data_IF_197326904977
#
_entry.id   IF_197326904977
#
_cell.length_a   1.000
_cell.length_b   1.000
_cell.length_c   1.000
_cell.angle_alpha   90.00
_cell.angle_beta   90.00
_cell.angle_gamma   90.00
#
_symmetry.space_group_name_H-M   'P 1'
#
loop_
_entity.id
_entity.type
_entity.pdbx_description
1 polymer ?
#
# COMPACT_ATOMS: atom_id res chain seq x y z
N UNK A 1 8.47 23.21 -9.56
CA UNK A 1 9.69 22.54 -8.37
C UNK A 1 9.03 22.69 -7.51
N UNK A 2 9.49 21.75 -6.02
CA UNK A 2 8.85 21.74 -4.71
C UNK A 2 9.79 22.13 -4.07
N UNK A 3 10.02 22.41 -3.20
CA UNK A 3 11.04 23.24 -1.82
C UNK A 3 10.78 22.43 -0.26
N UNK A 4 11.46 21.68 0.15
CA UNK A 4 11.24 21.26 1.40
C UNK A 4 12.59 22.39 2.22
N UNK A 5 11.87 22.56 3.77
CA UNK A 5 13.10 23.64 4.37
C UNK A 5 13.16 21.97 5.68
N UNK A 6 14.31 22.05 6.28
CA UNK A 6 14.80 21.05 6.97
C UNK A 6 15.74 22.09 8.07
N UNK A 7 15.73 21.40 9.48
CA UNK A 7 17.06 21.85 10.30
C UNK A 7 17.69 21.00 9.42
N UNK A 8 19.45 21.30 9.12
CA UNK A 8 20.50 20.74 8.91
C UNK A 8 21.03 19.59 9.76
N UNK A 9 20.96 19.28 10.97
CA UNK A 9 20.83 18.06 11.75
C UNK A 9 19.50 16.95 11.28
N UNK A 10 18.81 16.81 10.89
CA UNK A 10 17.83 16.39 10.13
C UNK A 10 17.93 15.88 8.88
N UNK A 11 18.95 16.49 7.76
CA UNK A 11 19.86 16.32 6.96
C UNK A 11 19.81 14.34 7.09
N UNK A 12 20.36 14.20 8.24
CA UNK A 12 20.78 12.80 7.92
C UNK A 12 19.58 11.69 7.78
N UNK A 13 18.47 12.41 7.66
CA UNK A 13 17.04 11.26 7.73
C UNK A 13 16.89 11.66 6.93
N UNK A 14 16.72 11.05 5.66
CA UNK A 14 16.49 11.09 3.89
C UNK A 14 15.84 9.64 3.50
N UNK A 15 14.69 10.59 2.41
CA UNK A 15 14.47 9.49 1.24
C UNK A 15 15.03 9.07 0.09
N UNK A 16 15.83 10.57 -0.32
CA UNK A 16 17.16 10.34 -1.61
C UNK A 16 18.26 10.53 -1.34
N UNK A 17 19.36 10.23 -2.05
CA UNK A 17 20.69 11.14 -2.11
C UNK A 17 20.63 12.55 -3.03
N UNK A 18 21.00 13.36 -1.77
CA UNK A 18 20.62 14.83 -2.88
C UNK A 18 22.11 15.59 -2.98
N UNK A 19 22.37 16.06 -4.07
CA UNK A 19 23.37 16.73 -4.56
C UNK A 19 23.42 18.36 -4.25
N UNK A 20 24.57 18.13 -3.81
CA UNK A 20 24.60 19.96 -2.94
C UNK A 20 24.75 20.44 -4.18
N UNK A 21 24.11 21.89 -4.27
CA UNK A 21 24.18 22.92 -5.43
C UNK A 21 25.19 24.27 -5.04
N UNK A 22 25.05 24.54 -3.68
CA UNK A 22 25.50 25.34 -2.21
C UNK A 22 25.57 25.18 -1.16
N UNK A 23 26.53 25.21 -0.08
CA UNK A 23 26.09 25.48 0.81
C UNK A 23 27.55 26.20 1.79
N UNK A 24 26.90 27.38 2.61
CA UNK A 24 27.82 28.15 3.71
C UNK A 24 29.30 27.65 3.87
N UNK A 25 28.72 26.76 4.67
CA UNK A 25 29.83 25.82 4.98
C UNK A 25 29.59 24.84 5.38
N UNK A 26 30.43 24.21 6.06
CA UNK A 26 30.44 22.19 5.57
C UNK A 26 29.73 21.50 6.92
N UNK A 27 28.68 22.29 7.05
CA UNK A 27 27.33 21.18 7.94
C UNK A 27 26.36 20.48 7.51
N UNK A 28 26.25 20.76 6.45
CA UNK A 28 25.21 20.21 5.14
C UNK A 28 25.98 19.38 4.82
N UNK A 29 27.02 19.10 4.15
CA UNK A 29 28.09 18.03 3.80
C UNK A 29 28.08 17.02 5.13
N UNK A 30 28.59 17.75 6.09
CA UNK A 30 28.82 16.40 7.69
C UNK A 30 27.63 15.91 7.76
N UNK A 31 26.41 16.14 7.69
CA UNK A 31 25.02 15.84 8.17
C UNK A 31 24.73 15.15 6.79
N UNK A 32 24.93 14.90 5.69
CA UNK A 32 24.40 14.03 4.64
C UNK A 32 25.11 12.81 4.47
N UNK A 33 26.87 13.54 5.00
CA UNK A 33 27.35 11.87 5.48
C UNK A 33 27.18 11.24 6.26
N UNK A 34 26.02 11.70 7.37
CA UNK A 34 25.84 10.52 8.51
C UNK A 34 24.27 10.04 7.63
N UNK A 35 24.76 8.65 7.55
CA UNK A 35 24.08 7.88 6.91
C UNK A 35 23.32 8.04 5.42
N UNK A 36 22.70 7.18 4.87
CA UNK A 36 22.41 7.26 3.31
C UNK A 36 20.53 7.18 3.58
N UNK A 37 20.01 8.02 1.86
CA UNK A 37 18.74 7.95 1.90
C UNK A 37 18.37 6.56 1.38
N UNK A 38 17.13 6.50 2.35
CA UNK A 38 16.16 4.89 2.45
C UNK A 38 15.09 5.54 2.19
N UNK A 39 13.79 4.72 0.96
CA UNK A 39 12.74 5.07 1.67
C UNK A 39 12.24 3.79 2.72
N UNK A 40 11.32 4.38 2.88
CA UNK A 40 10.68 3.50 4.37
C UNK A 40 10.17 2.33 3.40
N UNK A 41 10.83 0.91 4.16
CA UNK A 41 10.26 -0.34 4.39
C UNK A 41 8.81 -0.40 4.67
N UNK A 42 8.02 -1.45 3.74
CA UNK A 42 6.84 -1.73 4.20
C UNK A 42 7.49 -2.54 5.36
N UNK A 43 6.30 -2.49 6.51
CA UNK A 43 6.43 -3.81 7.28
C UNK A 43 5.39 -4.80 7.33
N UNK A 44 5.69 -5.97 6.99
CA UNK A 44 4.87 -6.98 6.69
C UNK A 44 3.94 -7.74 7.75
N UNK A 45 3.77 -7.46 9.27
CA UNK A 45 3.80 -7.91 10.25
C UNK A 45 2.51 -6.65 10.91
N UNK A 46 3.05 -5.63 10.55
CA UNK A 46 2.48 -4.16 10.67
C UNK A 46 0.73 -4.16 9.74
N UNK A 47 0.86 -4.72 8.46
CA UNK A 47 0.39 -4.63 7.08
C UNK A 47 -0.70 -5.97 8.03
N UNK A 48 0.16 -7.07 8.46
CA UNK A 48 -0.90 -8.45 8.26
C UNK A 48 -1.81 -8.10 9.88
N UNK A 49 -1.55 -7.23 10.91
CA UNK A 49 -2.39 -6.57 11.89
C UNK A 49 -3.87 -6.30 11.26
N UNK A 50 -3.68 -5.43 9.98
CA UNK A 50 -4.57 -4.50 9.78
C UNK A 50 -5.43 -4.86 8.80
N UNK A 51 -4.50 -5.65 8.05
CA UNK A 51 -5.29 -6.28 6.31
C UNK A 51 -6.21 -6.69 6.42
N UNK A 52 -7.43 -7.73 7.40
CA UNK A 52 -8.18 -8.36 7.27
C UNK A 52 -9.38 -7.02 8.17
N UNK A 53 -8.83 -6.21 8.99
CA UNK A 53 -9.72 -5.35 9.42
C UNK A 53 -10.08 -4.16 8.28
N UNK A 54 -9.24 -4.06 7.49
CA UNK A 54 -9.22 -3.21 6.17
C UNK A 54 -10.45 -3.73 5.54
N UNK A 55 -10.04 -4.56 5.01
CA UNK A 55 -10.84 -5.93 4.33
C UNK A 55 -12.58 -5.57 4.42
N UNK A 56 -12.86 -5.55 6.41
CA UNK A 56 -13.87 -5.87 6.74
C UNK A 56 -14.42 -4.31 6.39
N UNK A 57 -13.79 -3.10 6.97
CA UNK A 57 -14.43 -1.91 6.00
C UNK A 57 -14.65 -1.47 5.03
N UNK A 58 -13.46 -2.48 4.21
CA UNK A 58 -14.64 -2.27 2.81
C UNK A 58 -15.88 -2.85 2.50
N UNK A 59 -15.76 -4.04 2.84
CA UNK A 59 -16.93 -4.91 3.16
C UNK A 59 -18.27 -4.06 3.56
N UNK A 60 -18.39 -3.34 4.88
CA UNK A 60 -19.03 -2.56 5.42
C UNK A 60 -19.64 -1.44 4.10
N UNK A 61 -18.48 -0.90 3.68
CA UNK A 61 -18.86 0.38 3.08
C UNK A 61 -19.60 -0.58 1.72
N UNK A 62 -19.62 -1.79 0.84
CA UNK A 62 -20.04 -1.99 0.03
C UNK A 62 -21.40 -2.07 0.64
N UNK A 63 -22.08 -3.00 1.75
CA UNK A 63 -22.86 -3.54 2.21
C UNK A 63 -23.75 -2.61 2.68
N UNK A 64 -23.28 -1.19 2.92
CA UNK A 64 -24.28 -0.17 2.96
C UNK A 64 -24.35 0.79 1.87
N UNK A 65 -23.97 0.40 0.80
CA UNK A 65 -24.20 1.53 -0.52
C UNK A 65 -23.00 2.68 -0.77
N UNK A 66 -22.25 2.82 0.68
CA UNK A 66 -21.04 3.68 0.07
C UNK A 66 -20.14 3.64 -0.94
N UNK A 67 -20.74 3.12 -2.47
CA UNK A 67 -20.06 2.82 -3.32
C UNK A 67 -18.26 3.80 -3.31
N UNK A 68 -18.74 4.77 -3.71
CA UNK A 68 -17.46 5.75 -4.09
C UNK A 68 -16.33 5.75 -2.78
N UNK A 69 -16.77 5.54 -1.87
CA UNK A 69 -16.01 5.45 -0.59
C UNK A 69 -15.61 4.26 -0.35
N UNK A 70 -16.07 3.11 -0.83
CA UNK A 70 -15.57 1.67 -1.17
C UNK A 70 -14.33 1.30 -2.22
N UNK A 71 -14.87 2.37 -3.32
CA UNK A 71 -13.61 2.55 -4.15
C UNK A 71 -12.47 3.14 -3.99
N UNK A 72 -12.56 4.54 -3.40
CA UNK A 72 -11.94 4.95 -3.00
C UNK A 72 -10.75 4.52 -1.73
N UNK A 73 -11.48 3.53 -0.90
CA UNK A 73 -10.52 2.71 0.02
C UNK A 73 -9.87 1.48 -0.74
N UNK A 74 -10.32 1.25 -1.70
CA UNK A 74 -9.81 0.40 -2.82
C UNK A 74 -8.73 1.12 -3.35
N UNK A 75 -8.70 1.89 -3.40
CA UNK A 75 -7.27 2.95 -3.84
C UNK A 75 -6.31 3.16 -2.88
N UNK A 76 -6.88 3.15 -1.89
CA UNK A 76 -5.86 3.42 -0.90
C UNK A 76 -5.32 2.05 -0.68
N UNK A 77 -5.62 1.03 -0.61
CA UNK A 77 -5.25 -0.46 -0.52
C UNK A 77 -4.36 -0.90 -1.49
N UNK A 78 -4.26 -0.12 -2.95
CA UNK A 78 -3.53 -0.13 -4.02
C UNK A 78 -2.56 0.63 -3.67
N UNK A 79 -2.14 1.41 -3.26
CA UNK A 79 -1.18 2.76 -2.75
C UNK A 79 -0.60 2.56 -2.01
N UNK A 80 -0.88 1.86 -0.72
CA UNK A 80 -0.27 1.79 0.42
C UNK A 80 0.15 0.88 0.92
N UNK A 81 -0.32 -0.67 0.12
CA UNK A 81 -0.63 -1.91 0.38
C UNK A 81 0.44 -2.45 -0.45
N UNK A 82 -1.18 -2.70 -1.94
CA UNK A 82 -0.44 -3.93 -2.83
C UNK A 82 0.82 -3.63 -3.51
N UNK A 83 0.92 -2.02 -3.99
CA UNK A 83 1.63 -1.98 -5.16
C UNK A 83 3.08 -2.18 -3.67
N UNK A 84 2.53 -1.16 -2.94
CA UNK A 84 4.30 -0.98 -2.05
C UNK A 84 5.11 -2.25 -1.79
N UNK A 85 3.87 -3.40 -1.29
CA UNK A 85 4.49 -4.89 -1.22
C UNK A 85 4.96 -5.36 -2.40
N UNK A 86 4.28 -5.02 -3.19
CA UNK A 86 5.08 -5.43 -4.74
C UNK A 86 6.37 -5.32 -5.25
N UNK A 87 6.29 -3.52 -5.16
CA UNK A 87 7.71 -3.03 -5.56
C UNK A 87 8.71 -3.63 -4.23
N UNK A 88 8.52 -3.98 -3.33
CA UNK A 88 9.70 -4.07 -2.13
C UNK A 88 10.15 -5.81 -1.99
N UNK A 89 9.18 -6.78 -2.42
CA UNK A 89 9.26 -7.95 -3.41
C UNK A 89 9.94 -7.95 -4.19
N UNK A 90 10.08 -7.66 -4.80
CA UNK A 90 11.03 -7.44 -6.27
C UNK A 90 12.21 -6.59 -5.68
N UNK A 91 12.54 -5.48 -4.82
CA UNK A 91 13.99 -5.54 -4.59
C UNK A 91 13.60 -3.97 -5.14
N UNK A 92 13.09 -3.34 -5.21
CA UNK A 92 12.94 -1.80 -5.51
C UNK A 92 12.08 -0.96 -4.01
N UNK A 93 12.29 0.03 -3.97
CA UNK A 93 11.76 1.07 -3.40
C UNK A 93 10.52 0.90 -3.31
N UNK A 94 9.44 1.03 -2.03
CA UNK A 94 8.07 0.91 -1.39
C UNK A 94 6.99 1.91 -2.02
N UNK A 95 7.33 2.32 -3.18
CA UNK A 95 6.70 3.44 -3.64
C UNK A 95 5.12 3.56 -4.07
N UNK A 96 4.53 2.50 -3.50
CA UNK A 96 2.88 2.55 -4.06
C UNK A 96 2.96 1.67 -5.44
N UNK A 97 2.18 2.86 -6.15
CA UNK A 97 2.12 2.27 -7.72
C UNK A 97 2.91 2.89 -8.60
N UNK A 98 3.81 3.75 -7.83
CA UNK A 98 4.77 4.78 -9.05
C UNK A 98 5.29 3.92 -10.16
N UNK A 99 5.13 3.90 -11.26
CA UNK A 99 5.65 3.28 -12.64
C UNK A 99 5.39 1.88 -12.51
N UNK A 100 4.72 1.55 -11.21
CA UNK A 100 4.42 0.36 -11.53
C UNK A 100 4.54 -0.65 -12.81
N UNK A 101 3.45 -0.38 -13.78
CA UNK A 101 3.13 -0.90 -15.45
C UNK A 101 4.76 -1.13 -15.96
N UNK A 102 6.32 -0.18 -15.58
CA UNK A 102 6.97 -0.65 -15.78
C UNK A 102 7.74 -1.15 -15.36
N UNK A 103 7.78 -1.36 -14.01
CA UNK A 103 8.83 -2.08 -13.10
C UNK A 103 7.93 -3.31 -12.66
N UNK A 104 6.91 -3.96 -13.27
CA UNK A 104 6.20 -4.83 -12.75
C UNK A 104 4.73 -5.12 -13.70
N UNK A 105 4.79 -5.67 -14.87
CA UNK A 105 4.11 -5.55 -15.90
C UNK A 105 3.29 -7.17 -15.26
N UNK A 106 3.97 -7.80 -15.26
CA UNK A 106 2.99 -9.46 -14.56
C UNK A 106 2.25 -8.94 -13.57
N UNK A 107 3.00 -8.17 -12.77
CA UNK A 107 1.64 -7.93 -11.30
C UNK A 107 0.97 -6.57 -11.53
N UNK A 108 1.16 -5.94 -12.22
CA UNK A 108 0.08 -4.86 -13.04
C UNK A 108 -1.46 -5.52 -13.74
N UNK A 109 -1.39 -6.56 -14.57
CA UNK A 109 -2.31 -7.00 -14.91
C UNK A 109 -3.31 -8.11 -13.77
N UNK A 110 -2.33 -8.33 -12.67
CA UNK A 110 -3.26 -8.17 -11.74
C UNK A 110 -3.70 -7.59 -11.02
N UNK A 111 -3.09 -6.85 -10.93
CA UNK A 111 -3.37 -5.16 -9.85
C UNK A 111 -4.51 -4.39 -11.13
N UNK A 112 -4.50 -4.60 -11.84
CA UNK A 112 -5.71 -4.03 -12.56
C UNK A 112 -7.39 -4.77 -12.24
N UNK A 113 -7.32 -5.67 -12.12
CA UNK A 113 -8.52 -6.46 -11.29
C UNK A 113 -9.26 -5.96 -10.34
N UNK A 114 -8.08 -5.30 -9.52
CA UNK A 114 -8.73 -4.64 -8.24
C UNK A 114 -9.29 -3.13 -8.85
N UNK A 115 -9.08 -2.77 -9.91
CA UNK A 115 -10.11 -1.61 -10.02
C UNK A 115 -11.25 -1.98 -10.87
N UNK A 116 -12.28 -0.76 -10.08
CA UNK A 116 -13.79 -1.02 -9.99
C UNK A 116 -14.35 -0.12 -10.71
N UNK A 117 -15.80 -0.01 -10.69
CA UNK A 117 -16.66 0.95 -11.14
C UNK A 117 -17.50 1.00 -9.84
N UNK A 118 -18.04 1.99 -9.45
CA UNK A 118 -18.91 2.06 -8.52
C UNK A 118 -20.56 1.45 -7.92
N UNK A 119 -20.10 0.13 -7.99
CA UNK A 119 -21.50 -0.75 -8.18
C UNK A 119 -20.79 -2.12 -7.27
N UNK A 120 -21.95 -2.22 -6.73
CA UNK A 120 -21.95 -3.71 -5.81
C UNK A 120 -20.53 -4.63 -6.12
N UNK A 121 -21.23 -4.98 -7.17
CA UNK A 121 -20.28 -6.77 -7.93
C UNK A 121 -19.14 -5.78 -7.98
N UNK A 122 -18.98 -5.17 -9.13
CA UNK A 122 -17.20 -4.75 -9.18
C UNK A 122 -16.59 -4.46 -8.23
N UNK A 123 -17.18 -3.77 -6.91
CA UNK A 123 -16.54 -3.77 -5.82
C UNK A 123 -16.26 -5.00 -5.14
N UNK A 124 -17.10 -5.68 -4.66
CA UNK A 124 -16.53 -7.24 -4.87
C UNK A 124 -16.13 -7.69 -5.26
N UNK A 125 -16.10 -7.89 -6.25
CA UNK A 125 -14.95 -8.82 -6.97
C UNK A 125 -13.66 -7.96 -6.79
N UNK A 126 -13.63 -6.46 -6.91
CA UNK A 126 -12.22 -6.45 -6.59
C UNK A 126 -11.76 -6.68 -5.65
N UNK A 127 -12.62 -6.36 -4.35
CA UNK A 127 -12.17 -6.75 -2.91
C UNK A 127 -11.48 -7.93 -2.56
N UNK A 128 -12.44 -8.85 -3.57
CA UNK A 128 -11.61 -10.14 -3.24
C UNK A 128 -10.18 -10.82 -3.51
N UNK A 129 -10.19 -10.24 -5.00
CA UNK A 129 -8.78 -10.01 -5.86
C UNK A 129 -7.44 -9.47 -4.80
N UNK A 130 -8.07 -8.18 -4.37
CA UNK A 130 -7.09 -7.53 -3.22
C UNK A 130 -6.85 -7.93 -2.25
N UNK A 131 -7.61 -8.84 -1.18
CA UNK A 131 -7.43 -10.09 -0.62
C UNK A 131 -6.36 -11.43 -1.00
N UNK A 132 -6.80 -11.75 -2.31
CA UNK A 132 -5.82 -12.78 -3.10
C UNK A 132 -4.64 -12.12 -3.45
N UNK A 133 -4.33 -10.80 -3.87
CA UNK A 133 -3.42 -10.76 -4.03
C UNK A 133 -2.17 -10.13 -2.80
N UNK A 134 -2.69 -9.76 -1.88
CA UNK A 134 -2.41 -9.60 -0.19
C UNK A 134 -1.95 -11.09 0.03
N UNK A 135 -2.28 -12.18 0.27
CA UNK A 135 -2.50 -13.58 0.52
C UNK A 135 -0.89 -13.93 -0.46
N UNK A 136 -1.11 -13.72 -1.64
CA UNK A 136 0.05 -13.59 -2.49
C UNK A 136 1.42 -13.06 -2.38
N UNK A 137 1.30 -12.25 -2.23
CA UNK A 137 2.42 -10.89 -1.63
C UNK A 137 2.95 -11.20 -0.09
N UNK A 138 2.51 -11.86 0.79
CA UNK A 138 2.45 -11.76 2.23
C UNK A 138 3.68 -12.92 2.39
N UNK A 139 4.73 -12.38 3.32
CA UNK A 139 5.35 -13.37 3.92
C UNK A 139 4.87 -14.89 4.72
N UNK A 140 5.43 -15.56 4.66
CA UNK A 140 5.32 -16.63 5.42
C UNK A 140 5.19 -16.57 6.84
N UNK A 141 6.38 -16.26 7.33
CA UNK A 141 6.74 -15.70 8.71
C UNK A 141 6.35 -14.88 9.59
N UNK A 142 5.00 -14.57 9.46
CA UNK A 142 4.24 -13.97 9.93
C UNK A 142 3.50 -14.69 11.24
N UNK A 143 2.60 -13.71 12.27
CA UNK A 143 1.73 -14.06 13.27
C UNK A 143 0.80 -13.40 12.49
N UNK A 144 -0.14 -14.48 11.72
CA UNK A 144 -1.42 -14.62 11.41
C UNK A 144 -2.74 -14.00 11.92
N UNK A 145 -3.76 -13.55 11.27
CA UNK A 145 -4.59 -12.92 12.18
C UNK A 145 -5.94 -13.58 11.40
N UNK A 146 -5.74 -14.91 11.42
CA UNK A 146 -6.38 -15.91 11.08
C UNK A 146 -8.05 -15.59 11.17
N UNK A 147 -8.72 -15.19 12.62
CA UNK A 147 -9.64 -15.02 13.28
C UNK A 147 -10.52 -14.30 12.52
N UNK A 148 -9.74 -12.36 12.47
CA UNK A 148 -9.98 -11.69 11.64
C UNK A 148 -10.24 -11.83 10.26
N UNK A 149 -9.32 -12.74 9.40
CA UNK A 149 -9.53 -13.20 7.92
C UNK A 149 -11.04 -13.81 8.16
N UNK A 150 -10.65 -14.56 8.71
CA UNK A 150 -11.70 -15.45 8.24
C UNK A 150 -13.58 -14.59 8.33
N UNK A 151 -13.34 -13.85 10.13
CA UNK A 151 -14.77 -12.55 9.68
C UNK A 151 -14.95 -11.93 8.51
N UNK A 152 -13.60 -10.97 8.60
CA UNK A 152 -13.47 -10.44 7.08
C UNK A 152 -14.16 -11.08 5.98
N UNK A 153 -13.88 -11.96 5.37
CA UNK A 153 -13.95 -13.04 3.95
C UNK A 153 -15.36 -13.21 4.41
N UNK A 154 -15.95 -14.19 5.49
CA UNK A 154 -17.50 -14.33 5.38
C UNK A 154 -18.15 -13.28 5.59
N UNK A 155 -18.04 -11.96 6.11
CA UNK A 155 -18.66 -10.99 5.98
C UNK A 155 -19.06 -10.79 4.20
N UNK A 156 -17.66 -10.45 3.93
CA UNK A 156 -17.75 -10.14 2.60
C UNK A 156 -18.67 -11.40 1.61
N UNK A 157 -18.54 -12.43 1.91
CA UNK A 157 -19.54 -13.45 1.16
C UNK A 157 -21.13 -13.25 1.40
N UNK A 158 -21.13 -12.85 2.84
CA UNK A 158 -22.64 -12.84 3.46
C UNK A 158 -23.42 -11.44 2.55
N UNK A 159 -22.70 -10.52 2.01
CA UNK A 159 -23.12 -9.44 1.23
C UNK A 159 -23.21 -9.75 0.03
N UNK A 160 -22.15 -10.58 -0.43
CA UNK A 160 -22.35 -10.68 -2.05
C UNK A 160 -23.62 -11.45 -2.45
N UNK A 161 -24.02 -12.33 -1.23
CA UNK A 161 -25.14 -13.21 -1.31
C UNK A 161 -26.33 -12.52 -1.31
N UNK A 162 -26.41 -11.41 -0.51
CA UNK A 162 -27.56 -11.09 -0.52
C UNK A 162 -27.93 -10.35 -1.70
N UNK A 163 -29.08 -10.39 -2.43
CA UNK A 163 -29.76 -10.12 -3.50
C UNK A 163 -29.79 -8.41 -3.55
N UNK A 164 -29.56 -7.33 -4.31
CA UNK A 164 -29.72 -6.17 -4.03
C UNK A 164 -31.38 -5.49 -4.12
#
# INVERSE_FOLDING_TARGET
MDFKFLKVQDAAVRVDEPVILWSRDSRLEKALSQGKGAYPAVDPQWVEDRFWVWMHYAGIKIGRGEYFEALEFLSFLRMQVLGSMALQKAGYDARGVRNIERLLPDFTEKLKKTVATPDKQSLLNATTVAASLYLELRKSDLCLRSDARTLAMDYLKTIQNRSS
#
